data_IF_434294917018
#
_entry.id   IF_434294917018
#
_cell.length_a   1.000
_cell.length_b   1.000
_cell.length_c   1.000
_cell.angle_alpha   90.00
_cell.angle_beta   90.00
_cell.angle_gamma   90.00
#
_symmetry.space_group_name_H-M   'P 1'
#
loop_
_entity.id
_entity.type
_entity.pdbx_description
1 polymer ?
#
# COMPACT_ATOMS: atom_id res chain seq x y z
N UNK A 1 -2.72 6.23 -32.78
CA UNK A 1 -2.95 4.72 -32.16
C UNK A 1 -4.27 5.07 -31.22
N UNK A 2 -5.63 4.33 -31.61
CA UNK A 2 -6.95 4.92 -30.60
C UNK A 2 -6.92 4.26 -29.14
N UNK A 3 -7.34 5.29 -28.66
CA UNK A 3 -7.15 5.52 -27.10
C UNK A 3 -7.59 3.67 -26.59
N UNK A 4 -7.15 3.55 -25.74
CA UNK A 4 -8.09 1.88 -24.99
C UNK A 4 -7.93 2.08 -23.30
N UNK A 5 -9.59 1.54 -22.95
CA UNK A 5 -10.04 1.68 -21.70
C UNK A 5 -9.89 0.32 -21.24
N UNK A 6 -9.22 1.40 -19.66
CA UNK A 6 -8.71 -0.07 -18.42
C UNK A 6 -9.60 0.29 -17.58
N UNK A 7 -10.75 -1.03 -17.31
CA UNK A 7 -11.41 -1.26 -16.59
C UNK A 7 -10.64 -1.71 -15.25
N UNK A 8 -11.61 -1.59 -14.23
CA UNK A 8 -10.47 -1.79 -12.92
C UNK A 8 -11.80 -2.61 -12.02
N UNK A 9 -11.02 -3.98 -11.25
CA UNK A 9 -11.57 -5.16 -10.20
C UNK A 9 -10.68 -4.63 -8.77
N UNK A 10 -11.65 -4.39 -7.90
CA UNK A 10 -10.79 -4.64 -6.44
C UNK A 10 -11.62 -4.76 -5.45
N UNK A 11 -11.14 -5.88 -4.26
CA UNK A 11 -11.69 -5.79 -2.95
C UNK A 11 -11.52 -4.60 -1.94
N UNK A 12 -10.34 -4.31 -2.30
CA UNK A 12 -10.50 -2.84 -1.34
C UNK A 12 -11.60 -1.80 -1.43
N UNK A 13 -12.37 -1.54 -0.18
CA UNK A 13 -13.42 -0.29 -0.29
C UNK A 13 -12.62 0.76 -0.55
N UNK A 14 -13.55 1.64 -1.47
CA UNK A 14 -12.61 2.57 -1.96
C UNK A 14 -12.12 3.09 -2.92
N UNK A 15 -11.48 1.90 -3.53
CA UNK A 15 -10.31 1.66 -4.39
C UNK A 15 -11.13 1.25 -5.83
N UNK A 16 -12.57 1.02 -5.74
CA UNK A 16 -13.10 0.49 -7.07
C UNK A 16 -13.75 1.65 -7.42
N UNK A 17 -13.29 2.78 -7.56
CA UNK A 17 -13.70 4.07 -8.18
C UNK A 17 -12.09 4.29 -8.55
N UNK A 18 -12.21 5.22 -9.71
CA UNK A 18 -11.08 5.68 -10.67
C UNK A 18 -10.39 7.02 -10.13
N UNK A 19 -10.73 7.37 -9.17
CA UNK A 19 -10.24 8.36 -8.35
C UNK A 19 -8.36 8.36 -8.04
N UNK A 20 -8.37 7.38 -7.39
CA UNK A 20 -6.89 7.25 -7.41
C UNK A 20 -6.18 7.15 -8.67
N UNK A 21 -6.47 6.29 -9.40
CA UNK A 21 -5.86 6.40 -10.61
C UNK A 21 -5.76 7.05 -11.34
N UNK A 22 -6.69 8.11 -11.11
CA UNK A 22 -7.13 9.28 -12.66
C UNK A 22 -5.64 10.07 -11.62
N UNK A 23 -5.56 10.43 -10.27
CA UNK A 23 -4.98 11.42 -9.79
C UNK A 23 -3.54 11.26 -10.13
N UNK A 24 -3.08 10.12 -10.35
CA UNK A 24 -1.85 9.73 -10.52
C UNK A 24 -1.19 8.97 -11.80
N UNK A 25 -1.79 9.66 -12.90
CA UNK A 25 -1.89 9.43 -14.28
C UNK A 25 -1.36 10.97 -14.37
N UNK A 26 0.27 11.53 -15.03
CA UNK A 26 0.64 12.36 -15.75
C UNK A 26 -0.35 13.74 -16.22
N UNK A 27 -0.94 12.77 -17.14
CA UNK A 27 -2.12 13.55 -18.31
C UNK A 27 -3.51 13.39 -18.09
N UNK A 28 -4.11 14.61 -18.23
CA UNK A 28 -5.87 14.66 -18.17
C UNK A 28 -6.51 13.67 -16.58
N UNK A 29 -6.29 13.61 -16.21
CA UNK A 29 -6.56 12.54 -15.17
C UNK A 29 -7.17 11.67 -15.18
N UNK A 30 -6.09 10.25 -15.58
CA UNK A 30 -6.57 8.90 -15.84
C UNK A 30 -6.14 9.14 -17.08
N UNK A 31 -5.55 9.41 -18.17
CA UNK A 31 -4.68 9.56 -19.32
C UNK A 31 -3.06 9.18 -19.30
N UNK A 32 -2.66 8.41 -19.76
CA UNK A 32 -1.67 8.08 -19.70
C UNK A 32 -1.25 7.64 -21.64
N UNK A 33 -0.19 8.94 -22.40
CA UNK A 33 -0.38 8.10 -23.69
C UNK A 33 -1.77 7.77 -24.65
N UNK A 34 -2.01 6.79 -25.11
CA UNK A 34 -3.52 6.13 -25.54
C UNK A 34 -4.41 5.34 -24.55
N UNK A 35 -3.36 5.42 -23.23
CA UNK A 35 -4.47 4.25 -22.33
C UNK A 35 -5.44 5.12 -21.22
N UNK A 36 -6.47 4.86 -20.89
CA UNK A 36 -7.79 6.09 -20.13
C UNK A 36 -7.67 4.78 -19.01
N UNK A 37 -7.72 4.97 -17.95
CA UNK A 37 -8.29 4.59 -16.82
C UNK A 37 -9.32 5.09 -16.35
N UNK A 38 -10.57 3.66 -16.63
CA UNK A 38 -11.80 4.06 -16.15
C UNK A 38 -12.33 3.16 -15.51
N UNK A 39 -12.25 2.95 -14.17
CA UNK A 39 -12.46 1.62 -12.98
C UNK A 39 -13.60 1.12 -13.73
N UNK A 40 -14.68 1.95 -13.47
CA UNK A 40 -16.08 1.76 -13.81
C UNK A 40 -16.68 1.42 -15.30
N UNK A 41 -16.16 1.69 -16.26
CA UNK A 41 -15.98 2.03 -17.75
C UNK A 41 -17.17 0.20 -18.17
N UNK A 42 -18.15 -0.14 -18.16
CA UNK A 42 -19.10 -0.81 -18.36
C UNK A 42 -18.64 -1.76 -19.56
N UNK A 43 -17.98 -1.51 -20.49
CA UNK A 43 -17.50 -2.26 -21.31
C UNK A 43 -15.86 -1.45 -21.60
N UNK A 44 -15.26 -2.22 -21.11
CA UNK A 44 -13.53 -1.72 -20.99
C UNK A 44 -13.08 -2.26 -22.00
N UNK A 45 -11.37 -1.94 -22.95
CA UNK A 45 -10.87 -3.00 -23.51
C UNK A 45 -9.87 -3.84 -22.87
N UNK A 46 -9.47 -3.57 -22.14
CA UNK A 46 -8.81 -4.56 -20.75
C UNK A 46 -9.51 -4.26 -19.33
N UNK A 47 -9.03 -5.30 -18.71
CA UNK A 47 -9.34 -5.51 -17.11
C UNK A 47 -8.76 -5.52 -16.44
N UNK A 48 -8.18 -4.59 -15.35
CA UNK A 48 -7.25 -4.82 -14.31
C UNK A 48 -7.88 -5.20 -12.85
N UNK A 49 -7.53 -6.43 -12.69
CA UNK A 49 -7.97 -7.62 -11.08
C UNK A 49 -6.92 -6.94 -9.95
N UNK A 50 -6.81 -6.30 -9.63
CA UNK A 50 -6.22 -5.23 -8.28
C UNK A 50 -6.40 -5.57 -7.36
N UNK A 51 -5.85 -6.19 -6.52
CA UNK A 51 -6.24 -6.55 -5.10
C UNK A 51 -7.48 -7.29 -5.35
N UNK A 52 -7.62 -8.02 -6.16
CA UNK A 52 -9.20 -9.24 -6.09
C UNK A 52 -9.11 -9.96 -5.41
N UNK A 53 -9.60 -10.37 -4.48
CA UNK A 53 -10.23 -11.12 -3.11
C UNK A 53 -11.47 -12.62 -4.21
N UNK A 54 -10.85 -13.25 -4.80
CA UNK A 54 -11.98 -14.43 -5.09
C UNK A 54 -12.39 -14.99 -3.96
N UNK A 55 -13.78 -15.74 -4.35
CA UNK A 55 -14.78 -15.87 -3.49
C UNK A 55 -14.61 -17.46 -2.89
N UNK A 56 -14.26 -18.18 -1.81
CA UNK A 56 -13.83 -19.11 -1.15
C UNK A 56 -14.84 -20.05 -0.97
N UNK A 57 -15.21 -20.84 -1.45
CA UNK A 57 -16.38 -21.86 -0.72
C UNK A 57 -15.85 -22.10 0.74
N UNK A 58 -16.60 -21.96 1.53
CA UNK A 58 -16.37 -22.13 2.80
C UNK A 58 -16.63 -24.13 3.15
N UNK A 59 -16.03 -24.49 3.38
CA UNK A 59 -16.00 -25.94 3.56
C UNK A 59 -16.41 -26.21 5.27
N UNK A 60 -16.61 -24.96 5.99
CA UNK A 60 -16.75 -24.79 7.13
C UNK A 60 -18.37 -25.37 7.56
N UNK A 61 -19.01 -26.47 8.35
CA UNK A 61 -19.73 -26.34 8.73
C UNK A 61 -20.02 -25.01 9.80
N UNK A 62 -21.31 -24.51 8.87
CA UNK A 62 -21.71 -23.14 9.80
C UNK A 62 -22.43 -23.35 11.31
N UNK A 63 -22.02 -22.88 12.48
CA UNK A 63 -21.75 -23.16 13.73
C UNK A 63 -24.24 -23.01 13.51
N UNK A 64 -24.71 -23.74 14.09
CA UNK A 64 -26.29 -23.59 14.58
C UNK A 64 -26.75 -22.17 14.16
N UNK A 65 -26.22 -21.38 15.15
CA UNK A 65 -26.27 -19.55 15.08
C UNK A 65 -26.42 -19.08 13.91
N UNK A 66 -24.76 -19.23 13.01
CA UNK A 66 -24.64 -18.68 11.93
C UNK A 66 -25.83 -19.42 10.83
N UNK A 67 -25.93 -20.56 11.01
CA UNK A 67 -26.71 -21.12 9.96
C UNK A 67 -28.16 -20.44 10.11
N UNK A 68 -28.96 -20.25 11.19
CA UNK A 68 -29.90 -19.53 11.02
C UNK A 68 -29.88 -17.52 10.88
N UNK A 69 -28.90 -17.44 11.48
CA UNK A 69 -28.38 -15.94 10.75
C UNK A 69 -28.38 -15.94 9.03
N UNK A 70 -28.10 -17.48 8.63
CA UNK A 70 -27.49 -17.66 7.27
C UNK A 70 -29.07 -17.82 6.49
N UNK A 71 -30.37 -18.02 7.09
CA UNK A 71 -31.58 -18.60 6.57
C UNK A 71 -32.39 -17.54 6.63
N UNK A 72 -32.29 -15.90 7.52
CA UNK A 72 -32.57 -14.51 7.19
C UNK A 72 -31.76 -13.70 6.28
N UNK A 73 -31.07 -13.87 6.43
CA UNK A 73 -29.80 -13.00 4.72
C UNK A 73 -30.38 -13.14 3.62
N UNK A 74 -30.91 -12.26 2.81
CA UNK A 74 -30.59 -12.52 1.59
C UNK A 74 -29.35 -13.44 1.49
N UNK A 75 -29.68 -14.85 0.18
CA UNK A 75 -28.24 -15.15 -0.14
C UNK A 75 -27.77 -13.89 -1.33
N UNK A 76 -26.77 -13.50 -0.85
CA UNK A 76 -25.90 -12.82 -2.03
C UNK A 76 -25.83 -14.04 -2.67
N UNK A 77 -26.69 -13.63 -4.30
CA UNK A 77 -26.44 -14.81 -5.12
C UNK A 77 -24.54 -13.78 -5.37
N UNK A 78 -24.11 -15.39 -5.37
CA UNK A 78 -22.25 -15.16 -6.28
C UNK A 78 -22.48 -14.27 -7.19
N UNK A 79 -22.51 -13.29 -7.76
CA UNK A 79 -22.29 -12.78 -8.87
C UNK A 79 -21.12 -13.28 -9.41
N UNK A 80 -21.48 -13.97 -10.38
CA UNK A 80 -20.92 -14.83 -11.46
C UNK A 80 -19.35 -13.59 -11.99
N UNK A 81 -18.03 -14.52 -11.33
CA UNK A 81 -16.99 -13.31 -11.40
C UNK A 81 -16.99 -13.54 -12.73
N UNK A 82 -17.82 -14.14 -14.07
CA UNK A 82 -17.53 -13.59 -15.55
C UNK A 82 -18.49 -12.35 -16.02
N UNK A 83 -19.80 -12.15 -14.77
CA UNK A 83 -20.53 -11.30 -15.40
C UNK A 83 -19.52 -9.64 -14.52
N UNK A 84 -18.70 -9.76 -13.12
CA UNK A 84 -17.92 -9.24 -13.29
C UNK A 84 -16.96 -8.02 -14.14
N UNK A 85 -16.34 -9.32 -15.30
CA UNK A 85 -15.53 -9.32 -16.23
C UNK A 85 -15.97 -8.70 -17.58
N UNK A 86 -17.26 -7.89 -17.59
CA UNK A 86 -17.53 -7.15 -18.30
C UNK A 86 -17.63 -7.57 -19.96
N UNK A 87 -17.56 -8.79 -20.20
CA UNK A 87 -17.24 -9.11 -21.44
C UNK A 87 -15.67 -8.51 -21.82
N UNK A 88 -14.91 -8.46 -21.25
CA UNK A 88 -13.46 -8.56 -21.52
C UNK A 88 -12.95 -9.93 -21.52
N UNK A 89 -11.98 -10.47 -22.40
CA UNK A 89 -11.59 -11.83 -22.69
C UNK A 89 -10.49 -11.82 -21.50
N UNK A 90 -9.80 -13.07 -21.10
CA UNK A 90 -8.61 -13.56 -20.70
C UNK A 90 -7.54 -12.87 -20.78
N UNK A 91 -7.02 -13.10 -22.58
CA UNK A 91 -5.89 -12.15 -22.79
C UNK A 91 -5.65 -10.89 -22.44
N UNK A 92 -6.99 -9.80 -22.69
CA UNK A 92 -6.96 -8.74 -21.96
C UNK A 92 -7.22 -8.30 -20.61
N UNK A 93 -7.19 -9.41 -19.33
CA UNK A 93 -7.13 -9.59 -18.48
C UNK A 93 -6.04 -9.85 -17.50
N UNK A 94 -5.44 -8.72 -16.44
CA UNK A 94 -4.84 -8.68 -15.50
C UNK A 94 -5.02 -9.04 -14.42
N UNK A 95 -4.43 -9.46 -13.17
CA UNK A 95 -4.35 -10.02 -12.36
C UNK A 95 -3.24 -9.33 -11.65
N UNK A 96 -2.98 -8.30 -10.57
CA UNK A 96 -1.91 -7.61 -9.93
C UNK A 96 -2.47 -7.50 -8.21
N UNK A 97 -1.59 -8.61 -7.11
CA UNK A 97 -1.63 -8.89 -5.81
C UNK A 97 -0.61 -7.73 -5.10
N UNK A 98 -0.92 -7.25 -4.57
CA UNK A 98 -0.25 -6.19 -3.12
C UNK A 98 0.11 -6.44 -1.89
N UNK A 99 -0.86 -7.24 -1.73
CA UNK A 99 -0.76 -7.63 -0.44
C UNK A 99 0.68 -8.59 -0.29
N UNK A 100 1.69 -8.29 1.09
CA UNK A 100 2.50 -9.22 1.12
C UNK A 100 2.41 -10.84 1.61
N UNK A 101 3.42 -11.61 1.69
CA UNK A 101 3.06 -13.13 2.02
C UNK A 101 2.74 -13.12 3.38
N UNK A 102 2.58 -12.81 4.55
CA UNK A 102 2.32 -12.56 5.64
C UNK A 102 1.64 -14.18 6.19
N UNK A 103 2.19 -14.42 6.99
CA UNK A 103 2.11 -15.78 7.72
C UNK A 103 0.64 -16.10 7.44
N UNK A 104 -0.74 -15.24 7.96
CA UNK A 104 -2.10 -15.80 7.78
C UNK A 104 -2.92 -15.57 6.35
N UNK A 105 -1.66 -14.79 5.29
CA UNK A 105 -2.17 -14.37 4.14
C UNK A 105 -1.34 -15.27 2.85
N UNK A 106 -0.20 -15.93 3.45
CA UNK A 106 0.06 -16.49 2.24
C UNK A 106 -0.56 -17.30 1.58
N UNK A 107 -1.15 -18.15 2.49
CA UNK A 107 -2.36 -19.05 1.52
C UNK A 107 -3.54 -18.54 0.69
N UNK A 108 -3.76 -17.33 1.16
CA UNK A 108 -5.14 -16.70 0.58
C UNK A 108 -4.21 -15.93 -0.50
N UNK A 109 -3.22 -15.70 -0.74
CA UNK A 109 -2.54 -15.38 -1.96
C UNK A 109 -2.40 -16.40 -2.85
N UNK A 110 -1.83 -17.83 -2.67
CA UNK A 110 -1.54 -18.74 -3.35
C UNK A 110 -3.04 -19.15 -3.93
N UNK A 111 -4.04 -19.42 -3.14
CA UNK A 111 -5.84 -19.47 -3.75
C UNK A 111 -5.73 -18.44 -4.46
N UNK A 112 -5.99 -16.67 -4.18
CA UNK A 112 -5.98 -15.96 -5.69
C UNK A 112 -5.33 -16.05 -6.59
N UNK A 113 -4.27 -16.87 -6.85
CA UNK A 113 -3.06 -16.62 -8.16
C UNK A 113 -3.78 -18.01 -8.47
N UNK A 114 -3.89 -19.18 -7.99
CA UNK A 114 -4.53 -20.37 -8.95
C UNK A 114 -6.44 -19.68 -9.70
N UNK A 115 -6.73 -18.83 -8.63
CA UNK A 115 -7.65 -18.52 -9.28
C UNK A 115 -8.21 -17.58 -10.21
N UNK A 116 -7.07 -16.76 -10.08
CA UNK A 116 -7.01 -15.82 -11.55
C UNK A 116 -6.02 -16.10 -12.71
N UNK A 117 -5.24 -16.94 -12.95
CA UNK A 117 -5.17 -17.55 -14.06
C UNK A 117 -6.11 -18.30 -14.93
N UNK A 118 -7.18 -18.42 -14.21
CA UNK A 118 -8.58 -19.03 -15.00
C UNK A 118 -9.18 -17.84 -15.82
N UNK A 119 -8.77 -16.45 -15.42
CA UNK A 119 -9.75 -15.83 -15.96
C UNK A 119 -8.41 -14.28 -16.46
N UNK A 120 -7.38 -14.69 -16.30
CA UNK A 120 -6.39 -13.37 -16.37
C UNK A 120 -4.99 -14.22 -17.06
N UNK A 121 -4.56 -13.68 -18.19
CA UNK A 121 -3.43 -13.77 -19.09
C UNK A 121 -1.94 -13.48 -18.37
N UNK A 122 -1.64 -12.52 -17.29
CA UNK A 122 -1.00 -12.25 -16.66
C UNK A 122 -1.32 -12.26 -15.35
N UNK A 123 -0.59 -12.71 -14.49
CA UNK A 123 -1.03 -13.18 -12.75
C UNK A 123 0.52 -12.72 -12.23
N UNK A 124 0.44 -11.07 -11.07
CA UNK A 124 1.17 -11.22 -11.01
C UNK A 124 1.35 -10.45 -9.08
N UNK A 125 2.62 -10.89 -8.69
CA UNK A 125 2.63 -10.60 -7.17
C UNK A 125 3.58 -10.16 -6.26
N UNK A 126 3.88 -9.40 -5.16
CA UNK A 126 5.23 -9.17 -4.52
C UNK A 126 5.38 -10.24 -3.57
N UNK A 127 5.68 -11.47 -3.84
CA UNK A 127 5.78 -12.82 -3.63
C UNK A 127 6.95 -13.24 -4.79
N UNK A 128 7.57 -15.07 -3.97
CA UNK A 128 8.49 -15.96 -5.06
C UNK A 128 7.49 -17.17 -5.45
N UNK A 129 5.95 -17.05 -4.88
CA UNK A 129 5.30 -18.15 -5.73
C UNK A 129 4.08 -17.27 -6.19
N UNK A 130 4.47 -16.23 -6.53
CA UNK A 130 3.23 -15.62 -7.73
C UNK A 130 3.55 -16.05 -9.08
N UNK A 131 2.71 -16.50 -10.45
CA UNK A 131 3.13 -16.61 -11.00
C UNK A 131 4.27 -16.12 -11.82
N UNK A 132 4.10 -14.52 -11.72
CA UNK A 132 5.14 -13.50 -12.17
C UNK A 132 5.51 -13.30 -11.02
N UNK A 133 6.66 -13.53 -10.29
CA UNK A 133 6.73 -12.58 -9.16
C UNK A 133 7.43 -11.31 -9.66
N UNK A 134 6.83 -10.15 -9.21
CA UNK A 134 6.89 -8.73 -9.21
C UNK A 134 6.59 -7.80 -8.05
N UNK A 135 7.74 -6.42 -8.81
CA UNK A 135 7.24 -5.64 -7.88
C UNK A 135 5.79 -5.35 -7.09
N UNK A 136 5.33 -4.93 -6.22
CA UNK A 136 4.54 -4.24 -5.89
C UNK A 136 4.39 -3.24 -6.37
N UNK A 137 3.35 -2.95 -6.91
CA UNK A 137 2.71 -1.78 -7.99
C UNK A 137 3.31 -0.70 -6.96
N UNK A 138 3.70 0.88 -7.60
CA UNK A 138 3.82 1.67 -7.24
C UNK A 138 2.83 2.64 -7.19
N UNK A 139 1.73 3.15 -5.62
CA UNK A 139 0.91 3.69 -5.72
C UNK A 139 1.08 4.44 -4.60
N UNK A 140 0.64 5.68 -4.27
CA UNK A 140 1.01 6.96 -3.04
C UNK A 140 -0.44 6.83 -2.52
N UNK A 141 -0.95 7.53 -0.99
CA UNK A 141 -2.04 7.51 -1.05
C UNK A 141 -1.57 8.85 -0.05
N UNK A 142 -0.59 9.98 -0.42
CA UNK A 142 -1.00 11.53 -0.07
C UNK A 142 -2.30 11.71 -0.79
N UNK A 143 -3.10 12.12 -0.55
CA UNK A 143 -4.47 13.20 -1.41
C UNK A 143 -3.87 13.72 -2.36
N UNK A 144 -3.15 13.97 -2.79
CA UNK A 144 -2.22 15.24 -3.85
C UNK A 144 -2.40 14.18 -5.27
N UNK A 145 -3.18 14.67 -6.28
CA UNK A 145 -2.80 14.42 -7.95
C UNK A 145 -1.30 14.47 -8.51
N UNK A 146 -0.57 13.51 -9.19
CA UNK A 146 0.10 13.71 -10.04
C UNK A 146 0.59 14.94 -10.74
N UNK A 147 -0.44 15.72 -10.67
CA UNK A 147 -0.13 17.39 -11.23
C UNK A 147 0.22 18.25 -10.09
N UNK A 148 -0.39 18.05 -9.18
CA UNK A 148 -0.17 19.06 -7.78
C UNK A 148 1.54 18.51 -7.14
N UNK A 149 1.95 17.62 -7.02
CA UNK A 149 3.02 16.99 -6.64
C UNK A 149 4.08 17.54 -7.54
N UNK A 150 4.10 17.43 -9.18
CA UNK A 150 4.95 18.13 -10.00
C UNK A 150 5.13 19.61 -10.44
N UNK A 151 3.55 20.13 -9.80
CA UNK A 151 3.87 22.01 -9.56
C UNK A 151 4.24 22.24 -8.20
N UNK A 152 3.98 21.51 -7.08
CA UNK A 152 4.10 21.95 -6.43
C UNK A 152 5.98 22.27 -5.99
N UNK A 153 6.36 23.67 -5.12
CA UNK A 153 7.81 23.72 -5.06
C UNK A 153 8.10 22.61 -3.69
N UNK A 154 9.32 22.30 -2.91
CA UNK A 154 9.86 22.17 -2.18
C UNK A 154 9.15 22.56 -1.16
N UNK A 155 8.15 22.04 -0.03
CA UNK A 155 7.52 22.25 1.33
C UNK A 155 8.07 23.08 2.36
N UNK A 156 8.19 23.93 2.82
CA UNK A 156 8.81 24.26 4.19
C UNK A 156 8.97 23.40 5.37
N UNK A 157 10.44 23.03 5.54
CA UNK A 157 10.75 22.33 6.81
C UNK A 157 10.36 22.56 8.22
N UNK A 158 9.25 22.18 8.92
CA UNK A 158 9.03 22.95 10.06
C UNK A 158 9.63 22.06 11.54
N UNK A 159 9.66 20.63 11.35
CA UNK A 159 9.62 19.74 12.16
C UNK A 159 10.59 18.83 12.04
N UNK A 160 11.53 17.89 13.15
CA UNK A 160 12.41 16.99 12.22
C UNK A 160 11.86 15.64 11.92
N UNK A 161 10.88 14.86 12.83
CA UNK A 161 10.83 13.49 12.10
C UNK A 161 9.21 13.45 12.53
N UNK A 162 8.31 12.51 11.34
CA UNK A 162 6.92 12.05 11.73
C UNK A 162 6.81 10.67 11.75
N UNK A 163 5.73 10.08 11.85
CA UNK A 163 5.68 8.58 12.01
C UNK A 163 4.10 8.49 11.47
N UNK A 164 3.83 7.93 10.02
CA UNK A 164 2.31 7.35 9.91
C UNK A 164 2.01 6.08 10.12
N UNK A 165 1.84 5.38 11.33
CA UNK A 165 1.25 3.82 11.15
C UNK A 165 -0.16 3.72 11.46
N UNK A 166 -0.45 2.88 11.73
CA UNK A 166 -2.14 2.04 12.31
C UNK A 166 -1.70 1.37 13.55
N UNK A 167 -3.04 1.06 14.55
CA UNK A 167 -3.12 -0.11 15.57
C UNK A 167 -3.50 -1.55 15.03
N UNK A 168 -3.44 -1.61 13.65
CA UNK A 168 -3.26 -3.14 13.46
C UNK A 168 -2.05 -4.32 13.72
N UNK A 169 -2.85 -5.21 14.29
CA UNK A 169 -1.71 -6.10 15.58
C UNK A 169 -2.02 -7.62 14.60
N UNK A 170 -2.61 -7.66 13.65
CA UNK A 170 -3.16 -9.16 13.37
C UNK A 170 -2.00 -10.12 13.01
N UNK A 171 -0.60 -9.98 12.58
CA UNK A 171 0.66 -10.94 12.59
C UNK A 171 1.64 -10.16 13.63
N UNK A 172 2.63 -11.30 13.43
CA UNK A 172 3.98 -11.13 14.42
C UNK A 172 4.88 -9.59 14.00
N UNK A 173 4.66 -9.01 12.36
CA UNK A 173 5.06 -8.37 11.69
C UNK A 173 4.50 -6.81 12.25
N UNK A 174 2.99 -6.98 12.46
CA UNK A 174 2.09 -6.01 13.09
C UNK A 174 2.41 -5.29 14.55
N UNK A 175 2.89 -6.69 15.56
CA UNK A 175 2.94 -6.46 16.58
C UNK A 175 4.19 -5.91 17.10
N UNK A 176 5.37 -6.73 16.08
CA UNK A 176 6.74 -6.42 15.62
C UNK A 176 6.96 -4.91 15.94
N UNK A 177 6.27 -4.12 14.72
CA UNK A 177 6.14 -2.32 14.97
C UNK A 177 5.47 -1.27 15.39
N UNK A 178 4.46 -2.36 16.27
CA UNK A 178 3.63 -1.61 17.50
C UNK A 178 4.89 -1.93 19.21
N UNK A 179 5.47 -2.97 19.13
CA UNK A 179 6.41 -3.27 20.31
C UNK A 179 7.80 -1.68 20.33
N UNK A 180 7.89 -1.29 18.70
CA UNK A 180 9.69 -0.73 18.30
C UNK A 180 8.50 0.61 18.41
N UNK A 181 7.40 0.86 18.21
CA UNK A 181 6.76 2.73 18.56
C UNK A 181 6.46 2.70 19.70
N UNK A 182 6.06 2.03 20.80
CA UNK A 182 6.19 2.12 22.25
C UNK A 182 7.51 1.88 22.92
N UNK A 183 8.55 1.55 22.10
CA UNK A 183 9.89 1.31 22.71
C UNK A 183 10.38 2.97 22.15
N UNK A 184 10.07 3.50 20.86
CA UNK A 184 10.80 4.77 20.61
C UNK A 184 9.97 6.10 21.48
N UNK A 185 8.76 5.94 21.82
CA UNK A 185 7.97 6.40 22.85
C UNK A 185 8.41 6.89 24.37
N UNK A 186 8.43 5.61 24.66
CA UNK A 186 9.21 5.67 26.28
C UNK A 186 10.29 5.58 25.94
N UNK A 187 11.77 5.67 25.07
CA UNK A 187 13.29 6.30 24.87
C UNK A 187 13.30 7.70 25.01
N UNK A 188 11.96 8.20 25.11
CA UNK A 188 11.72 10.40 25.07
C UNK A 188 12.13 10.25 23.47
N UNK A 189 12.51 9.50 22.58
CA UNK A 189 12.67 10.13 21.30
C UNK A 189 11.78 11.41 21.06
N UNK A 190 11.85 12.52 20.21
CA UNK A 190 10.70 13.29 19.76
C UNK A 190 10.26 13.19 18.49
N UNK A 191 8.73 12.59 17.92
CA UNK A 191 8.27 12.49 16.42
C UNK A 191 7.10 12.71 17.05
N UNK A 192 6.20 13.34 15.72
CA UNK A 192 4.60 13.11 15.51
C UNK A 192 4.34 12.03 15.04
N UNK A 193 3.39 11.04 15.95
CA UNK A 193 2.86 10.08 15.25
C UNK A 193 1.57 10.40 15.19
N UNK A 194 0.90 9.84 14.08
CA UNK A 194 -0.18 10.33 13.10
C UNK A 194 -0.97 8.54 13.06
N UNK A 195 -2.14 9.01 13.01
CA UNK A 195 -2.60 7.25 12.35
C UNK A 195 -3.75 6.33 13.09
N UNK A 196 -4.43 5.45 12.47
CA UNK A 196 -5.83 5.11 12.83
C UNK A 196 -6.33 3.59 13.80
N UNK A 197 -6.49 3.66 14.81
CA UNK A 197 -6.36 3.03 15.43
C UNK A 197 -5.94 2.51 16.51
N UNK A 198 -4.82 3.56 16.61
CA UNK A 198 -3.76 3.14 17.53
C UNK A 198 -4.00 2.85 18.98
N UNK A 199 -3.46 2.12 19.70
CA UNK A 199 -3.56 2.00 20.81
C UNK A 199 -3.56 2.93 22.15
N UNK A 200 -4.54 2.85 23.33
CA UNK A 200 -4.72 3.83 24.29
C UNK A 200 -3.46 4.49 24.52
N UNK A 201 -2.38 3.67 24.99
CA UNK A 201 -0.76 3.76 25.05
C UNK A 201 0.00 4.88 24.37
N UNK A 202 -0.39 4.94 23.18
CA UNK A 202 0.33 5.80 22.00
C UNK A 202 0.00 7.16 21.92
N UNK A 203 0.29 7.99 22.51
CA UNK A 203 0.71 9.30 22.21
C UNK A 203 0.79 9.88 20.81
N UNK A 204 -0.20 10.47 20.46
CA UNK A 204 -0.73 10.15 18.63
C UNK A 204 -1.37 12.19 18.62
N UNK A 205 -0.72 12.62 17.26
CA UNK A 205 -0.88 13.77 16.93
C UNK A 205 -2.40 13.73 16.20
N UNK A 206 -3.10 12.43 16.36
CA UNK A 206 -4.27 12.03 15.96
C UNK A 206 -4.16 11.53 14.46
N UNK A 207 -5.55 11.13 13.41
CA UNK A 207 -5.54 10.78 12.19
C UNK A 207 -5.69 11.97 11.32
N UNK A 208 -5.11 11.80 10.31
CA UNK A 208 -4.76 12.57 8.80
C UNK A 208 -5.77 12.20 7.96
N UNK A 209 -6.47 13.33 7.64
CA UNK A 209 -7.39 12.96 5.75
C UNK A 209 -6.22 12.66 4.64
N UNK A 210 -5.25 13.38 5.01
CA UNK A 210 -4.32 13.44 3.81
C UNK A 210 -3.02 13.58 4.49
N UNK A 211 -2.09 12.40 3.85
CA UNK A 211 -0.71 11.87 4.76
C UNK A 211 0.13 13.47 4.34
N UNK A 212 -0.07 13.84 3.46
CA UNK A 212 0.66 14.67 2.61
C UNK A 212 0.92 15.94 4.26
N UNK A 213 0.17 16.39 5.13
CA UNK A 213 0.00 17.49 6.00
C UNK A 213 1.47 16.51 7.29
N UNK A 214 1.14 15.10 7.29
CA UNK A 214 1.62 14.95 8.25
C UNK A 214 3.49 14.51 7.99
N UNK A 215 3.52 14.72 6.85
CA UNK A 215 4.96 14.68 6.14
C UNK A 215 5.46 15.96 5.17
N UNK A 216 5.34 16.63 4.56
CA UNK A 216 5.59 17.64 3.88
C UNK A 216 6.50 18.84 5.03
N UNK A 217 5.74 19.08 6.15
CA UNK A 217 6.41 19.89 7.46
C UNK A 217 7.73 19.52 7.57
N UNK A 218 8.14 17.77 7.43
CA UNK A 218 8.96 17.13 8.40
C UNK A 218 10.37 17.03 7.43
N UNK A 219 11.36 16.95 7.85
CA UNK A 219 12.68 16.44 7.52
C UNK A 219 12.75 15.10 7.05
N UNK A 220 11.98 14.05 8.32
CA UNK A 220 12.54 12.79 7.84
C UNK A 220 11.17 12.16 8.31
N UNK A 221 10.60 10.72 7.92
CA UNK A 221 9.61 10.11 7.80
C UNK A 221 9.74 8.84 8.24
N UNK A 222 9.58 7.99 9.48
CA UNK A 222 9.93 6.44 9.86
C UNK A 222 8.93 6.06 8.47
N UNK A 223 9.37 5.32 7.88
CA UNK A 223 8.56 4.70 6.54
C UNK A 223 9.01 3.04 7.13
N UNK A 224 8.00 2.29 7.72
CA UNK A 224 8.34 1.12 8.75
C UNK A 224 7.36 0.15 8.16
N UNK A 225 7.57 -0.87 7.38
CA UNK A 225 6.85 -1.68 6.30
C UNK A 225 6.23 -2.49 7.32
N UNK A 226 5.32 -3.20 7.06
CA UNK A 226 4.71 -4.58 7.48
C UNK A 226 5.34 -5.83 7.32
N UNK A 227 6.49 -5.67 6.29
CA UNK A 227 7.05 -6.79 6.13
C UNK A 227 8.55 -6.84 5.41
N UNK A 228 9.24 -7.47 5.55
CA UNK A 228 10.59 -7.05 5.36
C UNK A 228 11.29 -8.27 4.94
N UNK A 229 10.88 -9.55 4.70
CA UNK A 229 11.43 -10.94 4.52
C UNK A 229 11.80 -11.08 2.94
N UNK A 230 11.26 -9.90 1.38
CA UNK A 230 11.84 -10.61 0.28
C UNK A 230 12.03 -9.34 -0.07
N UNK A 231 12.44 -9.05 -1.15
CA UNK A 231 13.03 -8.56 -2.83
C UNK A 231 12.08 -7.60 -3.59
N UNK A 232 10.95 -7.91 -3.35
CA UNK A 232 9.68 -7.19 -4.39
C UNK A 232 8.87 -6.29 -3.28
N UNK A 233 8.79 -7.07 -2.20
CA UNK A 233 7.63 -5.66 -1.66
C UNK A 233 8.11 -4.17 -1.03
N UNK A 234 7.43 -3.32 -1.54
CA UNK A 234 7.54 -2.17 -1.25
C UNK A 234 5.75 -1.33 -1.06
N UNK A 235 5.71 -0.74 -0.17
CA UNK A 235 4.45 -0.19 0.38
C UNK A 235 4.45 1.67 0.08
N UNK A 236 2.92 1.62 0.06
CA UNK A 236 3.18 3.29 -0.48
C UNK A 236 3.98 3.90 0.99
N UNK A 237 4.21 3.38 1.64
CA UNK A 237 4.92 4.54 3.11
C UNK A 237 6.52 4.93 2.76
N UNK A 238 6.91 4.44 1.76
CA UNK A 238 8.33 4.59 0.68
C UNK A 238 7.63 6.13 -0.26
N UNK A 239 6.90 5.59 -0.79
CA UNK A 239 6.32 6.39 -1.91
C UNK A 239 5.55 7.85 -0.99
N UNK A 240 4.96 7.46 -0.57
CA UNK A 240 4.24 9.15 0.01
C UNK A 240 5.27 9.87 1.17
N UNK A 241 6.49 9.07 1.54
CA UNK A 241 7.38 10.08 2.21
C UNK A 241 8.32 10.85 1.25
N UNK A 242 8.95 10.17 -0.01
CA UNK A 242 9.92 10.81 -1.24
C UNK A 242 8.98 12.05 -1.73
N UNK A 243 7.52 11.88 -2.11
CA UNK A 243 6.38 12.47 -2.76
C UNK A 243 6.19 13.69 -2.12
N UNK A 244 6.00 13.45 -0.46
CA UNK A 244 6.33 15.05 0.53
C UNK A 244 7.07 15.51 1.03
N UNK A 245 8.42 14.90 0.55
CA UNK A 245 9.38 15.61 0.69
C UNK A 245 10.13 15.04 1.62
N UNK A 246 10.12 13.92 2.07
CA UNK A 246 10.83 13.82 3.67
C UNK A 246 11.90 13.17 2.78
N UNK A 247 12.65 12.63 3.58
CA UNK A 247 13.77 11.35 3.70
C UNK A 247 13.09 10.75 4.64
N UNK A 248 12.69 9.49 3.94
CA UNK A 248 12.68 8.32 4.25
C UNK A 248 13.58 7.75 5.56
N UNK A 249 13.12 6.93 6.89
CA UNK A 249 14.20 6.40 7.70
C UNK A 249 13.12 4.71 7.46
N UNK A 250 14.08 4.21 6.33
CA UNK A 250 12.93 3.08 5.44
C UNK A 250 13.54 1.74 6.29
N UNK A 251 12.37 1.04 7.26
CA UNK A 251 12.50 -0.11 7.37
C UNK A 251 11.68 -1.50 6.53
N UNK A 252 12.51 -1.87 5.33
CA UNK A 252 11.51 -2.89 4.47
C UNK A 252 12.36 -3.90 4.02
N UNK A 253 12.32 -4.51 3.11
CA UNK A 253 12.86 -5.58 2.17
C UNK A 253 14.00 -4.85 1.07
N UNK A 254 14.79 -5.44 0.18
CA UNK A 254 16.11 -4.79 -0.32
C UNK A 254 15.11 -4.58 -1.74
N UNK A 255 13.61 -4.68 -1.86
CA UNK A 255 13.23 -4.08 -3.12
C UNK A 255 13.20 -2.58 -3.60
N UNK A 256 13.39 -1.98 -2.41
CA UNK A 256 13.43 0.11 -1.82
C UNK A 256 15.01 0.14 -3.21
N UNK A 257 16.61 -0.73 -2.48
CA UNK A 257 17.61 -0.68 -3.16
C UNK A 257 17.68 -0.35 -4.80
N UNK A 258 16.37 -1.54 -5.46
CA UNK A 258 16.64 -1.49 -6.68
C UNK A 258 16.30 -0.39 -7.41
N UNK A 259 14.99 -0.35 -6.67
CA UNK A 259 13.66 0.67 -7.47
C UNK A 259 14.47 2.39 -7.42
N UNK A 260 15.11 2.61 -6.35
CA UNK A 260 15.49 3.83 -6.15
C UNK A 260 16.73 4.47 -6.00
N UNK A 261 17.35 5.76 -6.50
CA UNK A 261 19.06 5.91 -6.66
C UNK A 261 19.41 5.55 -5.03
N UNK A 262 20.51 5.36 -5.31
CA UNK A 262 21.56 5.78 -3.83
C UNK A 262 20.97 6.75 -3.43
N UNK A 263 21.14 7.24 -2.02
CA UNK A 263 20.85 8.07 -1.30
C UNK A 263 19.21 8.69 -0.88
N UNK A 264 18.53 7.92 -1.63
CA UNK A 264 16.69 8.68 -1.92
C UNK A 264 16.43 8.06 -0.22
N UNK A 265 16.74 6.95 0.30
CA UNK A 265 16.15 6.89 1.86
C UNK A 265 17.44 6.15 2.60
N UNK A 266 17.14 6.24 3.66
CA UNK A 266 17.91 6.03 4.95
C UNK A 266 17.40 4.35 5.18
N UNK A 267 18.36 3.82 5.50
CA UNK A 267 17.95 2.55 5.94
C UNK A 267 18.08 2.08 7.13
N UNK A 268 16.89 2.21 7.79
CA UNK A 268 16.48 1.74 9.25
C UNK A 268 17.29 -0.13 9.41
N UNK A 269 18.72 -0.21 10.31
CA UNK A 269 19.05 -1.31 10.49
C UNK A 269 18.00 -2.57 11.31
N UNK A 270 17.20 -2.05 12.29
CA UNK A 270 16.50 -2.67 13.32
C UNK A 270 15.46 -2.06 13.72
N UNK A 271 14.46 -2.78 14.34
CA UNK A 271 13.44 -1.79 14.92
C UNK A 271 13.73 -2.51 16.46
N UNK A 272 14.87 -1.98 17.46
CA UNK A 272 14.98 -2.12 18.56
C UNK A 272 16.11 -1.15 19.09
N UNK A 273 17.28 -0.81 20.03
CA UNK A 273 18.09 -0.18 20.71
C UNK A 273 19.15 0.23 18.85
N UNK A 274 19.59 -0.60 18.58
CA UNK A 274 20.58 -0.31 17.24
C UNK A 274 19.70 1.19 16.49
N UNK A 275 18.42 0.72 16.05
CA UNK A 275 17.23 1.18 14.92
C UNK A 275 17.20 2.79 15.80
N UNK A 276 16.68 3.07 17.16
CA UNK A 276 16.93 4.03 17.96
C UNK A 276 17.70 4.80 17.79
N UNK A 277 19.29 4.11 17.78
CA UNK A 277 20.45 4.90 18.41
C UNK A 277 20.67 5.69 17.18
N UNK A 278 20.57 4.88 15.75
CA UNK A 278 20.29 5.19 14.16
C UNK A 278 19.68 6.26 14.20
N UNK A 279 18.14 6.41 14.25
CA UNK A 279 17.15 7.45 13.82
C UNK A 279 17.97 8.80 14.95
N UNK A 280 18.14 8.68 16.52
CA UNK A 280 18.83 9.73 17.22
C UNK A 280 19.90 10.41 16.48
N UNK A 281 20.78 9.95 15.62
CA UNK A 281 21.99 9.94 14.78
C UNK A 281 21.78 10.97 13.90
N UNK A 282 20.50 10.84 13.09
CA UNK A 282 20.69 10.91 11.90
C UNK A 282 19.56 12.06 11.52
N UNK A 283 18.81 12.02 12.71
CA UNK A 283 17.79 13.21 12.82
C UNK A 283 18.18 14.32 13.79
N UNK A 284 19.08 14.20 14.36
CA UNK A 284 19.68 15.31 15.27
C UNK A 284 19.92 16.61 14.23
N UNK A 285 20.36 16.46 13.09
CA UNK A 285 20.59 17.70 11.96
C UNK A 285 19.79 17.43 11.22
N UNK A 286 19.20 18.18 9.66
CA UNK A 286 19.02 17.97 8.39
C UNK A 286 19.51 17.51 7.80
N UNK A 287 21.05 17.57 7.78
CA UNK A 287 22.19 17.52 6.82
C UNK A 287 21.74 16.12 5.68
N UNK A 288 21.42 14.98 6.44
CA UNK A 288 21.44 14.12 5.27
C UNK A 288 20.30 14.18 4.69
N UNK A 289 18.91 15.00 4.76
CA UNK A 289 18.04 15.75 3.93
C UNK A 289 18.59 16.29 3.01
N UNK A 290 19.05 17.84 3.55
CA UNK A 290 20.13 18.09 2.23
C UNK A 290 20.75 17.88 1.15
N UNK A 291 21.34 16.54 1.70
CA UNK A 291 22.26 15.84 1.02
C UNK A 291 21.47 15.38 -0.13
N UNK A 292 20.30 14.68 0.66
CA UNK A 292 19.16 13.52 -0.47
C UNK A 292 18.44 14.61 -1.04
N UNK A 293 18.28 15.30 -1.39
CA UNK A 293 17.87 16.34 -1.61
C UNK A 293 18.31 16.95 -3.13
#
# INVERSE_FOLDING_TARGET
MSEKIVGMLTSYRGLNQSDWLWKQTPHSFGKWGNIIMDANHPQPDFLLMYQFDFPRKTKQPLSWREYIKHLYKPKKTETDIREKLRGVSKEKTIYSLREPPLDKVAEYNKFNYEQAKIYCSYVSGPDNFAPVPDYMPAIWYVGNSFRELNEMGVPEKLKTCSWITSGINRTINHRQRLAFLKFLQESGFKFDLYGRGLPDWAKTSGEVQNKWHAMAPYYYNLSIENYADNNLYVSEKLWDALLSWCLPIYYGGSAADKLLPPGSFLRLPSMDEKGLSYIKNVTSTPDAWHEAK
#
